data_IF_581770590924
#
_entry.id   IF_581770590924
#
_cell.length_a   1.000
_cell.length_b   1.000
_cell.length_c   1.000
_cell.angle_alpha   90.00
_cell.angle_beta   90.00
_cell.angle_gamma   90.00
#
_symmetry.space_group_name_H-M   'P 1'
#
loop_
_entity.id
_entity.type
_entity.pdbx_description
1 polymer ?
#
# COMPACT_ATOMS: atom_id res chain seq x y z
N UNK A 1 14.41 -3.08 -4.40
CA UNK A 1 12.96 -2.10 -3.59
C UNK A 1 13.82 -1.32 -2.96
N UNK A 2 13.65 0.29 -3.36
CA UNK A 2 14.21 1.23 -2.68
C UNK A 2 12.87 2.18 -2.27
N UNK A 3 13.43 2.82 -1.28
CA UNK A 3 12.24 3.64 -0.51
C UNK A 3 11.76 4.81 -1.41
N UNK A 4 12.17 5.13 -2.14
CA UNK A 4 11.54 5.90 -3.86
C UNK A 4 10.26 4.85 -4.12
N UNK A 5 10.68 3.68 -4.31
CA UNK A 5 9.64 3.03 -4.90
C UNK A 5 8.32 3.03 -3.79
N UNK A 6 8.71 2.63 -2.87
CA UNK A 6 7.39 2.64 -1.71
C UNK A 6 6.91 3.77 -1.47
N UNK A 7 7.34 4.97 -1.60
CA UNK A 7 6.85 6.22 -1.70
C UNK A 7 6.27 6.91 -3.35
N UNK A 8 6.63 6.35 -3.83
CA UNK A 8 6.02 6.46 -5.68
C UNK A 8 5.56 5.00 -5.97
N UNK A 9 5.10 4.02 -5.18
CA UNK A 9 4.53 3.00 -5.88
C UNK A 9 3.45 2.68 -7.27
N UNK A 10 3.12 4.16 -7.67
CA UNK A 10 2.65 4.24 -8.80
C UNK A 10 3.99 4.00 -10.21
N UNK A 11 5.05 4.73 -9.80
CA UNK A 11 6.32 4.42 -10.72
C UNK A 11 6.25 3.19 -11.56
N UNK A 12 6.82 2.91 -12.43
CA UNK A 12 7.54 2.17 -13.60
C UNK A 12 8.58 1.19 -12.69
N UNK A 13 9.40 1.72 -12.19
CA UNK A 13 10.33 0.69 -11.36
C UNK A 13 9.65 0.37 -10.01
N UNK A 14 8.89 0.97 -9.58
CA UNK A 14 7.80 0.41 -8.45
C UNK A 14 7.20 -0.78 -8.77
N UNK A 15 6.32 -0.57 -10.05
CA UNK A 15 5.86 -2.17 -10.51
C UNK A 15 6.64 -2.97 -10.64
N UNK A 16 7.70 -2.75 -11.57
CA UNK A 16 8.82 -3.80 -11.81
C UNK A 16 9.56 -4.17 -10.55
N UNK A 17 10.04 -3.42 -9.56
CA UNK A 17 9.78 -3.69 -8.02
C UNK A 17 9.30 -5.21 -7.64
N UNK A 18 7.57 -4.60 -7.53
CA UNK A 18 6.92 -5.48 -6.77
C UNK A 18 6.55 -7.04 -7.80
N UNK A 19 6.60 -6.86 -9.30
CA UNK A 19 6.75 -8.05 -10.40
C UNK A 19 8.02 -8.97 -9.92
N UNK A 20 8.99 -8.43 -9.57
CA UNK A 20 10.51 -9.02 -9.06
C UNK A 20 10.35 -10.03 -7.92
N UNK A 21 9.58 -9.26 -6.92
CA UNK A 21 9.69 -9.46 -5.85
C UNK A 21 8.85 -10.77 -5.26
N UNK A 22 8.06 -11.24 -6.50
CA UNK A 22 7.39 -12.91 -6.76
C UNK A 22 6.92 -13.17 -5.59
N UNK A 23 6.34 -12.55 -5.23
CA UNK A 23 5.39 -12.35 -3.75
C UNK A 23 3.86 -13.01 -3.94
N UNK A 24 3.32 -14.17 -3.50
CA UNK A 24 2.56 -14.81 -3.98
C UNK A 24 1.15 -13.79 -2.95
N UNK A 25 0.18 -13.46 -3.67
CA UNK A 25 -0.93 -13.07 -2.36
C UNK A 25 -1.58 -13.93 -1.29
N UNK A 26 -1.97 -14.74 -1.72
CA UNK A 26 -2.60 -16.09 -0.76
C UNK A 26 -1.66 -16.00 0.20
N UNK A 27 -0.28 -16.04 -0.23
CA UNK A 27 1.06 -16.45 0.76
C UNK A 27 0.39 -15.50 2.21
N UNK A 28 1.00 -14.10 1.29
CA UNK A 28 1.02 -12.85 2.09
C UNK A 28 0.06 -12.45 3.03
N UNK A 29 -1.31 -12.91 2.53
CA UNK A 29 -2.27 -13.25 3.18
C UNK A 29 -2.66 -14.20 4.21
N UNK A 30 -1.80 -15.63 4.04
CA UNK A 30 -2.26 -16.30 4.70
C UNK A 30 -0.82 -16.15 6.06
N UNK A 31 0.01 -15.64 5.81
CA UNK A 31 1.20 -15.40 6.59
C UNK A 31 0.83 -14.01 7.64
N UNK A 32 -0.26 -13.46 7.19
CA UNK A 32 -0.57 -12.27 7.74
C UNK A 32 0.60 -11.00 7.95
N UNK A 33 1.30 -10.84 6.46
CA UNK A 33 2.22 -10.07 6.22
C UNK A 33 1.81 -9.23 6.63
N UNK A 34 3.44 -7.95 6.91
CA UNK A 34 3.16 -6.70 7.73
C UNK A 34 2.32 -5.54 6.44
N UNK A 35 2.83 -6.16 4.69
CA UNK A 35 2.59 -5.42 3.94
C UNK A 35 0.53 -5.47 3.49
N UNK A 36 -0.07 -6.71 4.46
CA UNK A 36 -1.45 -6.53 4.40
C UNK A 36 -2.33 -5.89 5.44
N UNK A 37 -1.37 -6.08 6.69
CA UNK A 37 -1.86 -4.90 7.59
C UNK A 37 -1.74 -3.82 7.16
N UNK A 38 -0.42 -3.06 6.93
CA UNK A 38 -0.37 -2.00 5.79
C UNK A 38 -1.09 -1.72 5.03
N UNK A 39 -1.94 -2.28 4.04
CA UNK A 39 -2.71 -2.05 3.19
C UNK A 39 -4.32 -1.75 3.43
N UNK A 40 -4.84 -2.96 4.82
CA UNK A 40 -5.61 -2.10 5.54
C UNK A 40 -6.04 -0.79 6.50
N UNK A 41 -4.92 -0.50 6.97
CA UNK A 41 -4.75 0.79 7.22
C UNK A 41 -4.69 1.89 6.55
N UNK A 42 -3.91 1.73 5.51
CA UNK A 42 -3.87 2.59 4.26
C UNK A 42 -5.49 3.08 3.84
N UNK A 43 -6.16 1.49 3.66
CA UNK A 43 -7.93 1.54 3.26
C UNK A 43 -9.07 1.87 4.26
N UNK A 44 -8.51 2.24 5.38
CA UNK A 44 -9.36 2.25 7.02
C UNK A 44 -9.09 4.34 6.29
N UNK A 45 -7.67 4.82 6.54
CA UNK A 45 -7.42 5.88 7.28
C UNK A 45 -7.79 6.35 5.60
N UNK A 46 -7.96 6.25 4.36
CA UNK A 46 -8.38 7.07 3.48
C UNK A 46 -9.61 7.31 3.71
N UNK A 47 -10.36 5.96 3.52
CA UNK A 47 -12.28 6.07 3.72
C UNK A 47 -12.58 6.76 5.03
N UNK A 48 -11.69 7.07 6.07
CA UNK A 48 -12.25 7.08 7.64
C UNK A 48 -11.91 8.66 8.06
N UNK A 49 -10.24 8.97 7.33
CA UNK A 49 -9.33 10.29 7.81
C UNK A 49 -9.10 10.91 6.41
N UNK A 50 -9.06 10.60 5.45
CA UNK A 50 -9.24 11.04 4.00
C UNK A 50 -7.20 11.11 3.91
N UNK A 51 -6.70 10.45 4.47
CA UNK A 51 -5.11 10.24 4.55
C UNK A 51 -4.47 8.81 4.18
N UNK A 52 -3.56 8.37 3.40
CA UNK A 52 -2.84 7.21 3.32
C UNK A 52 -2.05 7.08 3.88
N UNK A 53 -1.67 8.17 4.63
CA UNK A 53 0.24 8.32 5.90
C UNK A 53 -0.58 7.00 6.93
N UNK A 54 0.43 6.34 7.01
CA UNK A 54 0.76 5.36 8.35
C UNK A 54 0.17 6.47 10.15
N UNK A 55 -0.37 5.69 10.92
CA UNK A 55 -0.56 6.57 12.17
C UNK A 55 0.62 7.28 13.44
N UNK A 56 2.05 6.15 12.52
CA UNK A 56 3.27 6.00 13.35
C UNK A 56 3.94 7.74 12.94
N UNK A 57 3.42 7.99 12.01
CA UNK A 57 4.31 9.69 10.80
C UNK A 57 4.18 9.21 9.85
N UNK A 58 4.17 9.55 9.07
CA UNK A 58 4.69 9.90 7.16
C UNK A 58 5.78 8.43 7.17
N UNK A 59 5.86 7.90 6.24
CA UNK A 59 6.99 7.41 5.51
C UNK A 59 8.22 8.06 5.04
N UNK A 60 9.08 8.08 5.65
CA UNK A 60 10.07 9.11 5.44
C UNK A 60 11.53 8.46 4.14
N UNK A 61 10.83 7.14 4.54
CA UNK A 61 12.11 6.53 3.32
C UNK A 61 13.83 6.14 3.80
N UNK A 62 13.81 6.15 5.35
CA UNK A 62 15.21 6.11 5.89
C UNK A 62 14.69 4.61 7.14
N UNK A 63 13.65 4.32 6.38
CA UNK A 63 13.32 3.18 6.96
C UNK A 63 13.99 1.94 6.61
N UNK A 64 13.88 0.42 7.42
CA UNK A 64 14.58 -0.47 7.05
C UNK A 64 14.23 -1.17 6.30
N UNK A 65 14.88 -2.44 5.66
CA UNK A 65 14.44 -3.31 4.26
C UNK A 65 13.01 -3.59 4.04
N UNK A 66 12.52 -4.37 5.44
CA UNK A 66 11.12 -4.96 5.70
C UNK A 66 10.50 -4.10 5.46
N UNK A 67 10.51 -2.74 6.06
CA UNK A 67 9.25 -1.58 5.83
C UNK A 67 9.35 -1.06 4.51
N UNK A 68 10.33 -0.85 3.97
CA UNK A 68 10.36 -0.24 2.54
C UNK A 68 9.68 -1.44 1.84
N UNK A 69 9.48 -2.50 1.82
CA UNK A 69 9.24 -3.87 1.49
C UNK A 69 7.37 -3.79 1.36
N UNK A 70 7.18 -4.02 2.74
CA UNK A 70 5.99 -3.68 3.45
C UNK A 70 4.94 -2.28 2.78
N UNK A 71 5.52 -1.54 3.00
CA UNK A 71 4.89 0.19 2.20
C UNK A 71 5.16 0.00 1.07
N UNK A 72 5.69 -0.68 -0.06
CA UNK A 72 5.63 -0.89 -1.37
C UNK A 72 4.23 -1.99 -1.90
N UNK A 73 4.43 -3.06 -0.93
CA UNK A 73 3.76 -3.80 -1.52
C UNK A 73 1.91 -3.85 -0.68
N UNK A 74 2.14 -3.05 0.15
CA UNK A 74 0.65 -2.44 0.75
C UNK A 74 -0.07 -1.84 -0.32
N UNK A 75 0.37 -1.09 -1.36
CA UNK A 75 -0.34 -0.30 -2.47
C UNK A 75 -1.12 -1.23 -3.50
N UNK A 76 -0.47 -2.49 -3.90
CA UNK A 76 -1.12 -3.20 -4.81
C UNK A 76 -2.42 -4.01 -4.01
N UNK A 77 -2.23 -4.10 -2.78
CA UNK A 77 -3.08 -4.88 -2.13
C UNK A 77 -3.94 -3.71 -1.43
N UNK A 78 -3.77 -2.65 -0.80
CA UNK A 78 -4.69 -1.64 -0.69
C UNK A 78 -5.56 -1.50 -1.97
N UNK A 79 -5.09 -1.44 -3.02
CA UNK A 79 -6.01 -1.37 -4.59
C UNK A 79 -6.77 -2.09 -4.76
N UNK A 80 -6.71 -3.37 -4.82
CA UNK A 80 -7.54 -4.59 -4.33
C UNK A 80 -8.68 -4.74 -3.06
N UNK A 81 -8.51 -4.88 -2.58
CA UNK A 81 -8.77 -4.13 -1.26
C UNK A 81 -10.27 -3.22 -1.48
N UNK A 82 -9.38 -2.19 -2.10
CA UNK A 82 -10.96 -0.96 -2.34
C UNK A 82 -11.40 -1.28 -3.54
N UNK A 83 -10.89 -1.99 -4.68
CA UNK A 83 -11.79 -2.74 -5.62
C UNK A 83 -12.48 -3.51 -5.34
N UNK A 84 -12.54 -4.50 -4.55
CA UNK A 84 -13.38 -5.51 -3.51
C UNK A 84 -14.81 -4.96 -3.01
N UNK A 85 -14.64 -3.50 -2.92
CA UNK A 85 -15.73 -2.94 -1.85
C UNK A 85 -17.02 -2.83 -3.45
N UNK A 86 -16.17 -2.34 -4.24
CA UNK A 86 -17.75 -2.86 -5.58
C UNK A 86 -18.31 -1.47 -4.87
N UNK A 87 -17.43 -0.43 -5.29
CA UNK A 87 -17.96 0.97 -4.52
C UNK A 87 -17.57 2.16 -5.01
N UNK A 88 -18.00 3.02 -5.80
CA UNK A 88 -17.20 3.97 -6.80
C UNK A 88 -16.80 5.14 -5.88
N UNK A 89 -18.02 5.56 -4.72
CA UNK A 89 -17.56 6.32 -3.93
C UNK A 89 -15.99 6.22 -2.86
N UNK A 90 -16.23 4.49 -2.75
CA UNK A 90 -15.10 4.37 -2.12
C UNK A 90 -13.49 4.48 -2.59
N UNK A 91 -13.72 4.43 -3.90
CA UNK A 91 -12.39 4.07 -4.94
C UNK A 91 -12.00 5.64 -5.24
N UNK A 92 -13.00 6.33 -5.31
CA UNK A 92 -12.45 7.95 -5.34
C UNK A 92 -11.88 8.48 -4.50
N UNK A 93 -12.95 7.68 -2.87
CA UNK A 93 -11.93 8.75 -1.55
C UNK A 93 -10.56 8.16 -1.49
N UNK A 94 -10.46 6.84 -1.96
CA UNK A 94 -8.79 6.57 -1.78
C UNK A 94 -8.28 6.88 -2.93
N UNK A 95 -8.60 7.04 -3.44
CA UNK A 95 -7.84 7.40 -5.11
C UNK A 95 -7.23 9.79 -4.95
N UNK A 96 -8.31 9.83 -4.20
CA UNK A 96 -7.97 10.89 -3.40
C UNK A 96 -7.06 11.45 -2.41
N UNK A 97 -7.23 9.92 -1.35
CA UNK A 97 -6.42 9.87 -0.71
C UNK A 97 -4.94 9.61 -0.48
N UNK A 98 -4.93 9.18 -1.95
CA UNK A 98 -3.50 9.08 -2.23
C UNK A 98 -3.04 9.77 -2.88
N UNK A 99 -3.48 11.19 -3.51
CA UNK A 99 -2.59 12.00 -4.37
C UNK A 99 -2.57 12.99 -3.50
N UNK A 100 -2.98 13.12 -2.35
CA UNK A 100 -2.83 14.17 -1.23
C UNK A 100 -1.32 14.28 -0.73
#
# INVERSE_FOLDING_TARGET
MDALHAKYPFFEGAREAVAGASASLPTLVAEDAPAVERARERVERALLEGTVEPEGGAFTGTDGRVEIRSELLSYPIARILVSLLDSEPAIEKYAAAEAA
#
